data_IF_351733689862
#
_entry.id   IF_351733689862
#
_cell.length_a   1.000
_cell.length_b   1.000
_cell.length_c   1.000
_cell.angle_alpha   90.00
_cell.angle_beta   90.00
_cell.angle_gamma   90.00
#
_symmetry.space_group_name_H-M   'P 1'
#
loop_
_entity.id
_entity.type
_entity.pdbx_description
1 polymer ?
#
# COMPACT_ATOMS: atom_id res chain seq x y z
N UNK A 1 42.42 19.48 65.59
CA UNK A 1 42.29 18.52 67.32
C UNK A 1 41.01 17.60 66.64
N UNK A 2 41.10 16.49 66.51
CA UNK A 2 41.00 15.32 67.53
C UNK A 2 39.74 15.05 68.28
N UNK A 3 39.13 14.05 68.14
CA UNK A 3 38.52 12.78 67.72
C UNK A 3 37.38 11.69 67.57
N UNK A 4 38.02 10.72 66.91
CA UNK A 4 36.94 9.26 66.85
C UNK A 4 37.44 9.18 68.40
N UNK A 5 36.37 8.28 68.98
CA UNK A 5 35.92 6.74 68.56
C UNK A 5 34.85 6.00 68.90
N UNK A 6 34.57 4.91 68.43
CA UNK A 6 33.75 3.79 68.64
C UNK A 6 33.28 2.96 69.21
N UNK A 7 32.20 2.78 69.58
CA UNK A 7 32.03 1.46 69.57
C UNK A 7 30.80 0.46 70.10
N UNK A 8 29.64 -0.15 69.69
CA UNK A 8 29.44 -2.04 69.72
C UNK A 8 28.30 -1.56 70.42
N UNK A 9 26.70 -1.50 70.23
CA UNK A 9 26.63 -3.49 70.20
C UNK A 9 25.59 -4.14 71.41
N UNK A 10 24.23 -4.05 72.08
CA UNK A 10 23.57 -5.11 71.49
C UNK A 10 21.94 -5.63 72.33
N UNK A 11 21.21 -5.21 71.30
CA UNK A 11 20.60 -6.50 71.57
C UNK A 11 19.03 -6.26 72.19
N UNK A 12 17.58 -6.38 71.82
CA UNK A 12 16.58 -7.30 71.53
C UNK A 12 15.82 -6.17 72.85
N UNK A 13 14.13 -6.27 72.41
CA UNK A 13 12.96 -5.36 73.03
C UNK A 13 12.47 -5.06 71.99
N UNK A 14 11.32 -6.31 71.57
CA UNK A 14 9.87 -6.15 70.79
C UNK A 14 9.47 -4.66 70.68
N UNK A 15 9.41 -4.30 69.04
CA UNK A 15 8.08 -3.19 69.02
C UNK A 15 6.89 -3.59 67.92
N UNK A 16 6.13 -3.76 68.31
CA UNK A 16 4.95 -3.91 67.58
C UNK A 16 4.74 -3.55 66.19
N UNK A 17 4.33 -3.79 65.02
CA UNK A 17 4.09 -3.17 63.69
C UNK A 17 2.61 -2.30 63.91
N UNK A 18 2.50 -1.50 63.80
CA UNK A 18 1.28 -0.81 63.42
C UNK A 18 1.39 -0.65 61.95
N UNK A 19 0.38 -1.59 61.56
CA UNK A 19 0.25 -0.92 60.21
C UNK A 19 -0.20 0.02 59.62
N UNK A 20 0.12 1.13 59.13
CA UNK A 20 -0.07 2.34 58.79
C UNK A 20 -0.25 2.06 57.66
N UNK A 21 -1.22 1.67 56.65
CA UNK A 21 -1.75 1.97 54.81
C UNK A 21 -1.57 3.38 54.30
N UNK A 22 -0.12 3.28 54.25
CA UNK A 22 0.35 4.78 53.53
C UNK A 22 -0.52 4.47 51.91
N UNK A 23 -1.50 5.83 51.88
CA UNK A 23 -2.13 5.54 50.44
C UNK A 23 -1.22 6.43 49.35
N UNK A 24 -0.49 5.78 48.84
CA UNK A 24 -0.36 6.41 47.32
C UNK A 24 -0.97 7.28 46.93
N UNK A 25 -0.89 8.55 47.15
CA UNK A 25 -1.83 9.18 45.74
C UNK A 25 -1.32 8.58 44.36
N UNK A 26 -2.24 8.13 43.79
CA UNK A 26 -2.41 7.95 42.69
C UNK A 26 -2.16 9.27 41.63
N UNK A 27 -1.34 9.58 41.26
CA UNK A 27 -1.59 10.43 40.31
C UNK A 27 -2.42 10.11 39.08
N UNK A 28 -3.73 10.50 39.47
CA UNK A 28 -4.61 10.40 38.38
C UNK A 28 -4.34 11.74 37.70
N UNK A 29 -3.18 11.82 36.38
CA UNK A 29 -3.14 13.11 35.79
C UNK A 29 -4.42 13.67 35.31
N UNK A 30 -4.77 14.65 35.92
CA UNK A 30 -6.33 15.62 35.30
C UNK A 30 -6.69 15.20 34.18
N UNK A 31 -7.26 14.55 33.43
CA UNK A 31 -7.25 14.24 31.96
C UNK A 31 -7.82 16.04 31.70
N UNK A 32 -7.22 17.31 31.49
CA UNK A 32 -8.15 18.52 31.40
C UNK A 32 -9.01 17.97 30.16
N UNK A 33 -10.70 18.15 30.30
CA UNK A 33 -11.37 18.40 29.41
C UNK A 33 -11.47 19.99 28.49
N UNK A 34 -10.38 19.94 28.04
CA UNK A 34 -10.27 21.26 26.96
C UNK A 34 -10.70 20.62 25.84
N UNK A 35 -11.87 20.89 24.96
CA UNK A 35 -12.11 20.17 23.96
C UNK A 35 -11.18 20.55 22.62
N UNK A 36 -10.52 19.26 22.54
CA UNK A 36 -9.45 19.15 21.62
C UNK A 36 -9.98 19.85 20.51
N UNK A 37 -9.44 21.14 20.00
CA UNK A 37 -9.90 21.13 17.98
C UNK A 37 -9.83 20.19 17.51
N UNK A 38 -10.49 19.74 16.33
CA UNK A 38 -10.84 18.86 15.87
C UNK A 38 -9.83 18.40 14.64
N UNK A 39 -8.67 18.09 15.06
CA UNK A 39 -8.21 17.69 14.21
C UNK A 39 -8.32 16.51 13.16
N UNK A 40 -8.08 16.66 11.68
CA UNK A 40 -7.72 15.57 11.17
C UNK A 40 -6.91 14.32 11.33
N UNK A 41 -6.07 14.75 12.08
CA UNK A 41 -5.00 13.55 12.78
C UNK A 41 -4.68 13.69 14.43
N UNK A 42 -5.14 13.52 15.56
CA UNK A 42 -5.15 13.80 16.70
C UNK A 42 -3.98 13.14 17.18
N UNK A 43 -3.40 13.60 18.30
CA UNK A 43 -2.54 12.62 18.91
C UNK A 43 -3.28 11.62 19.85
N UNK A 44 -2.72 10.14 19.42
CA UNK A 44 -3.63 9.13 19.81
C UNK A 44 -2.94 8.24 21.09
N UNK A 45 -1.06 8.57 20.85
CA UNK A 45 -0.54 8.41 22.32
C UNK A 45 0.22 9.20 22.71
N UNK A 46 0.91 9.47 23.85
CA UNK A 46 2.32 9.78 24.10
C UNK A 46 3.61 8.57 24.73
N UNK A 47 4.39 8.67 23.91
CA UNK A 47 5.86 7.74 24.54
C UNK A 47 6.45 8.15 24.88
N UNK A 48 7.47 7.97 26.02
CA UNK A 48 8.14 8.70 26.42
C UNK A 48 8.65 10.02 25.86
N UNK A 49 7.12 10.78 26.05
CA UNK A 49 7.31 12.45 25.39
C UNK A 49 7.20 12.86 23.69
N UNK A 50 7.24 11.60 23.16
CA UNK A 50 7.13 11.54 22.38
C UNK A 50 5.29 11.51 21.44
N UNK A 51 4.77 11.86 21.04
CA UNK A 51 3.40 12.06 20.28
C UNK A 51 3.45 10.77 19.30
N UNK A 52 2.48 9.89 19.24
CA UNK A 52 2.09 8.72 18.47
C UNK A 52 0.93 9.54 17.92
N UNK A 53 0.76 10.27 16.47
CA UNK A 53 -0.50 10.74 16.18
C UNK A 53 -1.19 9.68 14.95
N UNK A 54 -2.81 9.95 14.86
CA UNK A 54 -3.66 8.75 14.08
C UNK A 54 -3.06 8.39 12.87
N UNK A 55 -2.04 9.45 11.99
CA UNK A 55 -1.38 8.91 10.71
C UNK A 55 -0.11 7.81 11.27
N UNK A 56 0.22 7.83 12.45
CA UNK A 56 1.33 6.65 13.09
C UNK A 56 1.14 5.33 12.67
N UNK A 57 -0.46 5.32 13.33
CA UNK A 57 -0.47 3.88 13.11
C UNK A 57 -1.72 3.53 11.77
N UNK A 58 -1.60 4.52 11.00
CA UNK A 58 -2.14 3.95 9.40
C UNK A 58 -1.64 3.19 8.75
N UNK A 59 -2.05 1.77 8.33
CA UNK A 59 -1.06 0.97 7.58
C UNK A 59 -2.68 0.65 6.11
N UNK A 60 -2.00 -0.22 5.35
CA UNK A 60 -2.79 -0.78 4.81
C UNK A 60 -4.30 -1.68 4.80
N UNK A 61 -3.99 -2.36 5.52
CA UNK A 61 -5.50 -2.87 6.26
C UNK A 61 -6.50 -1.79 6.68
N UNK A 62 -5.76 -0.85 7.67
CA UNK A 62 -6.64 0.01 8.36
C UNK A 62 -7.79 1.06 7.11
N UNK A 63 -6.75 1.47 5.92
CA UNK A 63 -7.16 2.01 4.78
C UNK A 63 -7.99 0.81 4.00
N UNK A 64 -7.74 -0.46 3.80
CA UNK A 64 -8.62 -0.99 3.39
C UNK A 64 -10.10 -0.96 4.17
N UNK A 65 -10.19 -1.04 5.08
CA UNK A 65 -11.25 -1.40 5.78
C UNK A 65 -11.98 0.22 5.75
N UNK A 66 -11.17 1.08 5.73
CA UNK A 66 -11.87 2.32 5.37
C UNK A 66 -12.67 2.93 4.72
N UNK A 67 -12.15 1.77 3.55
CA UNK A 67 -12.61 1.93 1.99
C UNK A 67 -13.66 1.31 2.36
N UNK A 68 -13.55 -0.07 2.19
CA UNK A 68 -14.58 -0.94 2.50
C UNK A 68 -15.76 -0.22 3.59
N UNK A 69 -15.74 0.74 4.56
CA UNK A 69 -16.27 1.07 5.14
C UNK A 69 -17.26 2.29 4.01
N UNK A 70 -16.29 3.18 3.40
CA UNK A 70 -17.02 4.14 2.80
C UNK A 70 -17.45 3.69 1.30
N UNK A 71 -17.43 2.84 0.81
CA UNK A 71 -18.09 1.84 0.03
C UNK A 71 -19.83 1.37 0.53
N UNK A 72 -19.83 1.16 1.65
CA UNK A 72 -20.91 0.50 2.01
C UNK A 72 -21.60 1.68 2.63
N UNK A 73 -21.06 2.98 3.04
CA UNK A 73 -21.93 4.00 3.21
C UNK A 73 -22.44 5.06 2.03
N UNK A 74 -21.55 4.52 0.57
CA UNK A 74 -22.07 5.09 -0.18
C UNK A 74 -22.98 4.67 -1.10
N UNK A 75 -23.30 3.29 -1.33
CA UNK A 75 -24.19 2.41 -1.50
C UNK A 75 -25.73 2.51 -0.70
N UNK A 76 -25.25 2.48 0.66
CA UNK A 76 -26.52 2.92 1.42
C UNK A 76 -27.01 4.40 1.14
N UNK A 77 -26.38 5.28 1.28
CA UNK A 77 -26.42 6.78 0.86
C UNK A 77 -27.21 7.06 -0.79
N UNK A 78 -26.79 6.00 -1.61
CA UNK A 78 -27.49 6.16 -2.81
C UNK A 78 -29.07 5.80 -2.96
N UNK A 79 -29.57 4.42 -2.19
CA UNK A 79 -30.30 4.00 -1.75
C UNK A 79 -31.34 4.87 -1.40
N UNK A 80 -30.51 5.75 -0.26
CA UNK A 80 -31.50 6.58 1.08
C UNK A 80 -31.71 7.90 0.41
N UNK A 81 -31.05 8.39 -1.27
CA UNK A 81 -31.33 9.86 -1.77
C UNK A 81 -32.49 9.05 -2.83
N UNK A 82 -32.59 8.17 -3.19
CA UNK A 82 -33.47 7.64 -4.26
C UNK A 82 -34.63 7.17 -3.76
N UNK A 83 -34.52 6.76 -2.19
CA UNK A 83 -36.49 6.76 -1.49
C UNK A 83 -36.62 8.17 -1.36
N UNK A 84 -35.64 8.77 -0.83
CA UNK A 84 -36.49 10.26 -0.84
C UNK A 84 -36.89 11.46 -1.51
N UNK A 85 -36.05 11.12 -3.20
CA UNK A 85 -36.84 11.71 -4.13
C UNK A 85 -37.49 10.80 -4.54
N UNK A 86 -38.16 9.55 -4.46
CA UNK A 86 -38.90 8.98 -5.47
C UNK A 86 -40.48 9.45 -5.04
N UNK A 87 -40.66 10.38 -4.22
CA UNK A 87 -41.98 10.43 -3.88
C UNK A 87 -42.80 12.03 -4.94
N UNK A 88 -41.53 12.39 -4.96
CA UNK A 88 -41.34 13.88 -5.65
C UNK A 88 -40.25 13.66 -7.30
N UNK A 89 -40.06 12.39 -7.53
CA UNK A 89 -39.37 12.10 -8.74
C UNK A 89 -39.48 10.42 -9.19
N UNK A 90 -40.62 9.93 -9.42
CA UNK A 90 -41.26 8.74 -9.61
C UNK A 90 -40.46 8.02 -10.52
N UNK A 91 -39.68 8.54 -11.69
CA UNK A 91 -38.93 8.03 -12.20
C UNK A 91 -37.31 7.76 -11.95
N UNK A 92 -37.20 7.49 -10.63
CA UNK A 92 -36.23 7.16 -9.34
C UNK A 92 -37.13 5.90 -8.68
N UNK A 93 -37.96 5.30 -9.32
CA UNK A 93 -38.34 3.97 -8.31
C UNK A 93 -37.74 2.81 -9.15
N UNK A 94 -37.16 2.29 -8.09
CA UNK A 94 -35.73 1.09 -7.49
C UNK A 94 -36.77 -0.24 -8.31
N UNK A 95 -37.87 -0.38 -8.02
CA UNK A 95 -38.77 -1.62 -8.25
C UNK A 95 -38.92 -2.02 -9.51
N UNK A 96 -38.27 -0.97 -10.75
CA UNK A 96 -38.46 -1.39 -12.10
C UNK A 96 -37.17 -1.86 -12.32
N UNK A 97 -36.01 -2.11 -11.76
CA UNK A 97 -34.93 -2.58 -11.94
C UNK A 97 -35.17 -4.08 -13.52
N UNK A 98 -34.20 -3.59 -13.77
CA UNK A 98 -34.27 -5.12 -15.08
C UNK A 98 -34.22 -6.30 -14.37
N UNK A 99 -34.96 -7.22 -14.66
CA UNK A 99 -34.55 -8.59 -14.56
C UNK A 99 -33.59 -9.46 -15.70
N UNK A 100 -32.35 -9.94 -15.55
CA UNK A 100 -31.50 -10.94 -16.41
C UNK A 100 -32.22 -11.75 -17.32
N UNK A 101 -32.54 -11.82 -18.30
CA UNK A 101 -33.02 -12.70 -19.35
C UNK A 101 -32.05 -14.06 -19.54
N UNK A 102 -32.70 -15.19 -19.82
CA UNK A 102 -32.13 -16.61 -19.72
C UNK A 102 -30.97 -16.43 -20.88
N UNK A 103 -30.72 -15.59 -21.97
CA UNK A 103 -29.33 -15.53 -22.53
C UNK A 103 -28.23 -15.03 -22.04
N UNK A 104 -28.92 -13.82 -20.71
CA UNK A 104 -27.98 -13.12 -20.00
C UNK A 104 -26.90 -14.49 -19.31
N UNK A 105 -28.12 -14.88 -18.38
CA UNK A 105 -27.62 -16.59 -17.53
C UNK A 105 -26.72 -17.05 -18.76
N UNK A 106 -27.14 -17.62 -19.89
CA UNK A 106 -26.18 -18.26 -20.46
C UNK A 106 -24.83 -17.79 -21.15
N UNK A 107 -25.07 -16.48 -21.70
CA UNK A 107 -23.50 -15.81 -21.46
C UNK A 107 -22.96 -15.49 -20.32
N UNK A 108 -23.13 -15.42 -19.33
CA UNK A 108 -22.52 -15.09 -18.19
C UNK A 108 -22.21 -16.58 -17.93
N UNK A 109 -22.59 -17.80 -18.33
CA UNK A 109 -22.41 -18.95 -17.96
C UNK A 109 -20.60 -19.51 -18.66
N UNK A 110 -21.05 -18.86 -19.96
CA UNK A 110 -20.52 -19.19 -21.31
C UNK A 110 -19.09 -18.53 -21.64
N UNK A 111 -19.08 -17.38 -20.38
CA UNK A 111 -17.89 -16.40 -20.37
C UNK A 111 -17.28 -16.26 -19.09
N UNK A 112 -17.84 -16.95 -18.12
CA UNK A 112 -17.18 -17.35 -16.82
C UNK A 112 -15.91 -17.69 -16.69
N UNK A 113 -14.72 -17.67 -16.56
CA UNK A 113 -13.73 -18.38 -16.17
C UNK A 113 -13.70 -19.28 -15.20
N UNK A 114 -13.41 -21.11 -15.20
CA UNK A 114 -14.03 -21.96 -13.86
C UNK A 114 -15.26 -22.48 -13.84
N UNK A 115 -15.78 -21.63 -14.35
CA UNK A 115 -17.53 -21.92 -13.82
C UNK A 115 -17.97 -23.41 -14.27
N UNK A 116 -17.67 -24.04 -15.18
CA UNK A 116 -17.69 -25.16 -15.53
C UNK A 116 -16.99 -26.10 -15.11
N UNK A 117 -16.18 -26.01 -14.25
CA UNK A 117 -15.77 -27.04 -13.44
C UNK A 117 -16.91 -27.14 -12.11
N UNK A 118 -17.58 -26.26 -11.68
CA UNK A 118 -18.58 -26.35 -10.79
C UNK A 118 -19.69 -27.23 -11.20
N UNK A 119 -20.12 -26.83 -12.19
CA UNK A 119 -21.56 -27.76 -12.43
C UNK A 119 -21.97 -27.43 -14.01
N UNK A 120 -22.79 -28.30 -14.75
CA UNK A 120 -23.60 -27.53 -15.83
C UNK A 120 -24.31 -26.35 -15.70
N UNK A 121 -24.68 -25.51 -16.95
CA UNK A 121 -25.17 -24.59 -16.48
C UNK A 121 -27.47 -24.57 -15.89
N UNK A 122 -27.97 -25.95 -16.60
CA UNK A 122 -28.84 -26.21 -15.86
C UNK A 122 -28.83 -26.43 -13.76
N UNK A 123 -27.58 -26.91 -13.35
CA UNK A 123 -27.03 -26.95 -12.35
C UNK A 123 -26.69 -25.15 -11.94
N UNK A 124 -26.54 -24.56 -12.20
CA UNK A 124 -26.12 -23.52 -12.09
C UNK A 124 -27.10 -22.28 -12.36
N UNK A 125 -27.94 -22.39 -12.89
CA UNK A 125 -28.79 -21.20 -13.71
C UNK A 125 -29.45 -20.66 -12.42
N UNK A 126 -30.17 -21.32 -11.40
CA UNK A 126 -30.63 -20.87 -10.11
C UNK A 126 -29.92 -19.48 -9.61
N UNK A 127 -28.50 -20.02 -9.29
CA UNK A 127 -27.31 -19.10 -8.73
C UNK A 127 -26.85 -18.02 -9.44
N UNK A 128 -26.73 -18.40 -10.87
CA UNK A 128 -26.27 -17.28 -11.33
C UNK A 128 -27.31 -16.36 -11.98
N UNK A 129 -28.98 -16.77 -12.09
CA UNK A 129 -29.88 -15.60 -12.14
C UNK A 129 -29.56 -14.83 -10.82
N UNK A 130 -29.86 -15.70 -9.75
CA UNK A 130 -29.92 -14.45 -8.15
C UNK A 130 -28.69 -13.80 -8.26
N UNK A 131 -27.47 -13.97 -9.09
CA UNK A 131 -26.11 -13.22 -8.69
C UNK A 131 -26.53 -12.44 -10.06
N UNK A 132 -26.77 -12.83 -10.99
CA UNK A 132 -27.21 -11.23 -12.06
C UNK A 132 -28.68 -10.46 -11.85
N UNK A 133 -29.19 -11.07 -10.82
CA UNK A 133 -30.83 -10.00 -10.54
C UNK A 133 -29.45 -9.22 -9.76
N UNK A 134 -28.65 -9.38 -8.13
CA UNK A 134 -27.93 -8.17 -7.75
C UNK A 134 -27.53 -7.79 -8.26
N UNK A 135 -26.11 -7.66 -9.59
CA UNK A 135 -25.53 -6.85 -10.42
C UNK A 135 -26.80 -6.22 -11.35
N UNK A 136 -27.70 -6.33 -11.90
CA UNK A 136 -28.95 -5.35 -12.45
C UNK A 136 -29.32 -4.60 -11.66
N UNK A 137 -29.97 -4.77 -10.24
CA UNK A 137 -29.96 -3.77 -9.52
C UNK A 137 -29.23 -2.97 -8.99
N UNK A 138 -27.93 -3.23 -8.40
CA UNK A 138 -26.73 -2.39 -8.09
C UNK A 138 -26.84 -1.67 -8.88
N UNK A 139 -26.45 -1.84 -10.42
CA UNK A 139 -26.40 -0.88 -11.67
C UNK A 139 -27.50 0.28 -12.25
N UNK A 140 -28.68 -0.43 -11.98
CA UNK A 140 -30.09 0.05 -11.70
C UNK A 140 -29.97 1.49 -11.03
N UNK A 141 -29.77 0.98 -9.94
CA UNK A 141 -29.49 1.97 -8.63
C UNK A 141 -28.34 2.96 -8.79
N UNK A 142 -27.48 2.69 -9.53
CA UNK A 142 -26.62 3.24 -10.03
C UNK A 142 -26.68 4.14 -11.20
N UNK A 143 -27.71 3.96 -11.80
CA UNK A 143 -28.29 5.29 -13.15
C UNK A 143 -28.80 5.96 -12.70
N UNK A 144 -29.87 5.65 -11.72
CA UNK A 144 -30.88 6.56 -11.03
C UNK A 144 -30.46 7.54 -10.38
N UNK A 145 -29.28 7.08 -9.43
CA UNK A 145 -28.30 8.21 -8.76
C UNK A 145 -28.18 8.97 -9.56
N UNK A 146 -27.28 8.67 -10.42
CA UNK A 146 -26.41 9.39 -11.46
C UNK A 146 -27.29 10.40 -12.21
N UNK A 147 -28.60 10.16 -12.51
CA UNK A 147 -29.66 10.97 -13.22
C UNK A 147 -30.04 12.01 -12.05
N UNK A 148 -30.29 11.57 -10.52
CA UNK A 148 -30.28 12.45 -9.69
C UNK A 148 -29.34 13.80 -9.22
N UNK A 149 -27.91 13.00 -9.35
CA UNK A 149 -26.85 14.39 -9.01
C UNK A 149 -27.29 15.11 -10.59
N UNK A 150 -26.69 14.89 -11.51
CA UNK A 150 -27.22 15.26 -13.07
C UNK A 150 -28.05 16.38 -13.02
N UNK A 151 -29.07 16.23 -12.11
CA UNK A 151 -30.85 16.99 -12.54
C UNK A 151 -30.39 18.12 -11.02
N UNK A 152 -29.20 17.78 -10.32
CA UNK A 152 -29.30 18.77 -9.28
C UNK A 152 -29.86 18.43 -8.33
N UNK A 153 -30.78 17.38 -8.40
CA UNK A 153 -31.77 17.20 -6.57
C UNK A 153 -31.24 16.58 -5.86
N UNK A 154 -29.79 16.26 -5.18
CA UNK A 154 -29.24 15.61 -4.06
C UNK A 154 -28.02 16.49 -4.78
N UNK A 155 -27.47 16.60 -3.41
CA UNK A 155 -26.25 17.60 -2.89
C UNK A 155 -25.47 16.69 -2.33
N UNK A 156 -24.17 15.84 -2.47
CA UNK A 156 -23.93 14.76 -1.99
C UNK A 156 -22.57 15.11 -0.73
N UNK A 157 -22.39 14.94 0.22
CA UNK A 157 -21.13 15.56 1.20
C UNK A 157 -20.73 14.46 1.73
N UNK A 158 -20.92 13.59 1.36
CA UNK A 158 -19.86 11.98 1.92
C UNK A 158 -18.89 12.20 0.98
N UNK A 159 -17.34 12.57 1.56
CA UNK A 159 -16.31 12.32 0.41
C UNK A 159 -15.56 10.75 0.98
N UNK A 160 -15.06 10.72 -0.68
CA UNK A 160 -13.84 9.10 0.28
C UNK A 160 -13.43 9.65 1.31
N UNK A 161 -12.84 8.72 2.14
CA UNK A 161 -11.81 9.04 3.58
C UNK A 161 -10.59 9.94 2.34
N UNK A 162 -10.32 11.76 3.39
CA UNK A 162 -9.64 12.28 2.27
C UNK A 162 -8.40 11.34 3.01
N UNK A 163 -7.65 11.16 1.67
CA UNK A 163 -6.38 10.65 0.97
C UNK A 163 -5.54 9.77 2.12
N UNK A 164 -6.05 9.00 3.25
CA UNK A 164 -4.87 7.84 3.10
C UNK A 164 -3.86 7.69 2.06
N UNK A 165 -2.83 8.63 1.79
CA UNK A 165 -1.63 8.57 1.05
C UNK A 165 -0.77 7.53 1.93
N UNK A 166 -0.38 6.31 1.64
CA UNK A 166 0.60 6.24 2.03
C UNK A 166 1.61 6.99 2.19
N UNK A 167 2.55 7.01 3.22
CA UNK A 167 3.75 7.90 2.89
C UNK A 167 4.65 7.18 2.91
N UNK A 168 5.24 6.78 1.85
CA UNK A 168 6.42 5.85 2.00
C UNK A 168 7.55 6.95 1.49
N UNK A 169 9.01 6.67 2.39
CA UNK A 169 10.04 7.16 2.13
C UNK A 169 10.82 6.56 1.01
N UNK A 170 11.25 6.53 0.09
CA UNK A 170 11.82 6.02 -0.92
C UNK A 170 13.03 5.74 -0.44
N UNK A 171 14.07 5.73 0.59
CA UNK A 171 15.17 5.89 1.09
C UNK A 171 16.23 5.04 0.33
N UNK A 172 16.94 3.77 0.30
CA UNK A 172 17.62 3.02 -0.80
C UNK A 172 16.90 2.50 -2.01
N UNK A 173 15.99 2.97 -2.14
CA UNK A 173 15.58 2.44 -3.80
C UNK A 173 16.30 2.89 -4.60
N UNK A 174 16.24 1.76 -5.44
CA UNK A 174 17.14 2.02 -7.02
C UNK A 174 16.29 2.74 -7.87
N UNK A 175 16.70 3.80 -8.17
CA UNK A 175 15.57 4.78 -9.22
C UNK A 175 15.95 4.68 -10.81
N UNK A 176 15.05 4.57 -11.85
CA UNK A 176 15.13 3.83 -13.26
C UNK A 176 15.97 4.69 -13.98
N UNK A 177 16.18 5.87 -13.90
CA UNK A 177 16.90 6.83 -14.83
C UNK A 177 17.29 8.31 -13.84
N UNK A 178 18.41 8.82 -13.61
CA UNK A 178 18.57 9.69 -13.17
C UNK A 178 19.04 10.96 -14.29
N UNK A 179 18.40 10.64 -15.69
CA UNK A 179 19.08 11.58 -16.70
C UNK A 179 17.22 12.37 -17.25
N UNK A 180 17.66 13.26 -15.59
CA UNK A 180 16.86 14.60 -16.24
C UNK A 180 16.49 15.27 -14.86
N UNK A 181 16.38 16.22 -14.27
CA UNK A 181 16.28 17.27 -13.26
C UNK A 181 15.05 16.20 -12.29
N UNK A 182 15.83 15.39 -11.05
CA UNK A 182 14.59 15.05 -10.31
C UNK A 182 13.62 15.64 -9.56
N UNK A 183 13.80 17.43 -10.04
CA UNK A 183 12.83 18.27 -9.62
C UNK A 183 11.05 18.35 -9.87
N UNK A 184 11.94 17.45 -11.30
CA UNK A 184 10.28 18.05 -12.31
C UNK A 184 9.30 16.78 -12.36
N UNK A 185 10.25 15.71 -12.10
CA UNK A 185 8.91 14.29 -11.66
C UNK A 185 7.83 14.50 -10.54
N UNK A 186 7.15 14.88 -10.77
CA UNK A 186 6.46 15.32 -9.52
C UNK A 186 5.19 13.74 -8.99
N UNK A 187 5.50 13.19 -10.06
CA UNK A 187 4.66 11.63 -9.70
C UNK A 187 5.90 10.74 -9.31
N UNK A 188 5.39 9.39 -9.04
CA UNK A 188 6.86 8.22 -8.50
C UNK A 188 5.33 7.66 -8.61
N UNK A 189 6.26 6.08 -8.97
CA UNK A 189 6.05 4.75 -8.67
C UNK A 189 7.06 4.14 -8.07
N UNK A 190 6.67 3.55 -7.15
CA UNK A 190 8.01 2.61 -5.77
C UNK A 190 7.17 1.09 -6.21
N UNK A 191 8.11 0.64 -6.89
CA UNK A 191 7.88 -0.73 -6.64
C UNK A 191 8.32 -1.96 -6.00
N UNK A 192 7.81 -2.47 -4.92
CA UNK A 192 8.34 -3.70 -4.03
C UNK A 192 8.57 -5.09 -4.59
N UNK A 193 9.29 -5.97 -5.06
CA UNK A 193 9.14 -6.88 -5.79
C UNK A 193 10.19 -7.75 -5.57
N UNK A 194 10.15 -9.48 -5.73
CA UNK A 194 10.80 -10.38 -5.35
C UNK A 194 11.10 -10.76 -6.92
N UNK A 195 12.85 -11.27 -7.08
CA UNK A 195 13.18 -11.93 -8.03
C UNK A 195 13.27 -13.15 -8.55
N UNK A 196 12.20 -14.06 -7.87
CA UNK A 196 11.36 -15.06 -7.27
C UNK A 196 9.98 -14.95 -7.86
N UNK A 197 9.36 -14.21 -7.88
CA UNK A 197 7.72 -14.14 -7.73
C UNK A 197 7.40 -14.30 -9.47
N UNK A 198 6.73 -14.66 -9.34
CA UNK A 198 5.95 -15.03 -10.93
C UNK A 198 5.66 -13.77 -11.55
N UNK A 199 4.60 -13.53 -10.58
CA UNK A 199 4.13 -12.11 -10.89
C UNK A 199 4.63 -10.80 -10.98
N UNK A 200 5.43 -10.93 -10.27
CA UNK A 200 6.71 -9.87 -10.22
C UNK A 200 7.66 -9.71 -11.73
N UNK A 201 8.04 -10.88 -12.21
CA UNK A 201 8.54 -11.61 -13.71
C UNK A 201 7.53 -10.75 -14.72
N UNK A 202 6.05 -11.10 -14.51
CA UNK A 202 5.19 -10.57 -15.02
C UNK A 202 4.96 -9.44 -15.89
N UNK A 203 4.94 -8.32 -14.38
CA UNK A 203 4.55 -7.10 -14.45
C UNK A 203 5.79 -5.95 -15.26
N UNK A 204 6.94 -6.69 -15.56
CA UNK A 204 7.84 -5.93 -15.68
C UNK A 204 7.74 -5.40 -17.41
N UNK A 205 6.91 -6.72 -18.25
CA UNK A 205 6.83 -5.76 -19.35
C UNK A 205 5.63 -4.79 -19.76
N UNK A 206 4.96 -4.70 -18.21
CA UNK A 206 3.84 -3.42 -18.01
C UNK A 206 4.89 -2.38 -17.74
N UNK A 207 5.59 -2.74 -16.64
CA UNK A 207 6.25 -1.03 -16.24
C UNK A 207 6.91 -0.77 -17.69
N UNK A 208 7.80 -1.52 -18.11
CA UNK A 208 8.35 -0.87 -19.25
C UNK A 208 7.31 -0.26 -20.74
N UNK A 209 6.56 -0.71 -20.99
CA UNK A 209 5.55 0.17 -21.43
C UNK A 209 4.98 1.08 -20.99
N UNK A 210 5.56 1.39 -19.45
CA UNK A 210 4.50 2.45 -18.47
C UNK A 210 5.90 3.30 -18.70
N UNK A 211 6.81 3.18 -18.60
CA UNK A 211 8.38 4.14 -18.80
C UNK A 211 8.41 4.48 -19.71
N UNK A 212 8.46 4.00 -20.84
CA UNK A 212 8.19 4.32 -22.62
C UNK A 212 7.22 5.55 -22.70
N UNK A 213 6.31 5.22 -21.94
CA UNK A 213 4.63 6.33 -22.20
C UNK A 213 5.12 7.82 -20.85
N UNK A 214 5.49 7.02 -19.51
CA UNK A 214 5.93 8.43 -19.08
C UNK A 214 6.71 8.67 -18.31
N UNK A 215 7.92 8.28 -18.84
CA UNK A 215 9.27 8.60 -18.10
C UNK A 215 9.48 10.22 -17.84
N UNK A 216 8.92 10.98 -18.73
CA UNK A 216 9.29 12.27 -18.22
C UNK A 216 8.32 13.37 -16.93
N UNK A 217 7.74 12.17 -17.05
CA UNK A 217 5.84 13.03 -15.78
C UNK A 217 6.67 12.25 -14.42
N UNK A 218 6.82 11.09 -14.74
CA UNK A 218 6.95 10.04 -13.37
C UNK A 218 8.25 9.08 -13.09
N UNK A 219 8.55 9.89 -11.76
CA UNK A 219 9.32 8.73 -11.60
C UNK A 219 9.60 7.56 -10.90
N UNK A 220 10.25 6.59 -11.44
CA UNK A 220 10.49 5.03 -11.08
C UNK A 220 11.73 4.73 -10.09
N UNK A 221 10.99 3.64 -8.80
CA UNK A 221 11.80 3.51 -7.89
C UNK A 221 11.69 1.80 -8.09
N UNK A 222 12.74 1.23 -7.38
CA UNK A 222 12.54 -0.44 -6.77
C UNK A 222 13.08 -0.86 -5.82
N UNK A 223 12.47 -1.38 -4.59
CA UNK A 223 12.66 -2.29 -3.61
C UNK A 223 12.89 -3.15 -3.82
N UNK A 224 13.78 -4.01 -2.78
CA UNK A 224 13.72 -5.26 -2.60
C UNK A 224 12.36 -5.64 -1.63
N UNK A 225 11.93 -6.60 -1.88
CA UNK A 225 10.42 -7.65 -0.83
C UNK A 225 11.35 -8.90 -0.78
N UNK A 226 12.28 -9.67 -1.09
CA UNK A 226 11.91 -11.18 -0.64
C UNK A 226 11.52 -11.64 0.07
N UNK A 227 10.12 -12.40 -0.24
CA UNK A 227 9.69 -13.36 0.48
C UNK A 227 10.15 -14.72 0.77
N UNK A 228 9.47 -14.79 2.22
CA UNK A 228 10.35 -15.55 3.22
C UNK A 228 10.39 -16.87 2.73
N UNK A 229 9.35 -17.72 2.12
CA UNK A 229 9.36 -19.09 1.16
C UNK A 229 10.39 -18.92 -0.08
N UNK A 230 10.95 -17.81 -1.02
CA UNK A 230 11.86 -17.86 -1.66
C UNK A 230 13.16 -17.78 -1.58
N UNK A 231 13.41 -19.03 -1.56
CA UNK A 231 15.36 -19.45 -1.19
C UNK A 231 16.19 -18.97 -1.37
N UNK A 232 15.89 -18.42 -2.65
CA UNK A 232 17.37 -18.12 -3.37
C UNK A 232 16.69 -16.19 -3.58
N UNK A 233 15.58 -15.55 -3.41
CA UNK A 233 15.41 -14.22 -3.25
C UNK A 233 16.15 -13.21 -2.88
N UNK A 234 16.75 -13.59 -1.61
CA UNK A 234 17.91 -12.71 -1.15
C UNK A 234 18.18 -12.40 -1.65
N UNK A 235 19.62 -13.74 -2.28
CA UNK A 235 20.91 -13.52 -2.91
C UNK A 235 20.72 -12.71 -3.83
N UNK A 236 19.65 -13.32 -4.58
CA UNK A 236 19.02 -12.52 -6.30
C UNK A 236 18.98 -10.69 -5.73
N UNK A 237 18.44 -10.91 -4.55
CA UNK A 237 18.37 -9.39 -4.08
C UNK A 237 19.78 -8.59 -4.16
N UNK A 238 20.91 -8.78 -3.38
CA UNK A 238 21.88 -8.67 -2.99
C UNK A 238 22.79 -9.09 -3.81
N UNK A 239 22.83 -9.34 -4.64
CA UNK A 239 23.09 -9.57 -6.48
C UNK A 239 23.13 -8.16 -7.28
N UNK A 240 22.06 -7.83 -7.19
CA UNK A 240 21.12 -6.94 -8.23
C UNK A 240 22.30 -5.39 -7.49
N UNK A 241 22.14 -5.27 -6.04
CA UNK A 241 22.81 -4.43 -5.01
C UNK A 241 24.61 -4.44 -5.28
N UNK A 242 24.86 -5.64 -5.80
CA UNK A 242 26.61 -5.70 -5.90
C UNK A 242 26.97 -5.21 -7.39
N UNK A 243 25.43 -5.35 -8.17
CA UNK A 243 25.89 -5.48 -9.87
C UNK A 243 25.61 -3.32 -9.48
N UNK A 244 24.99 -3.23 -8.88
CA UNK A 244 24.66 -1.40 -8.83
C UNK A 244 25.92 -0.59 -8.27
N UNK A 245 27.06 -1.87 -7.69
CA UNK A 245 28.26 -1.11 -7.48
C UNK A 245 29.33 -0.52 -8.68
N UNK A 246 28.65 -1.50 -9.95
CA UNK A 246 29.56 -1.29 -10.86
C UNK A 246 28.43 -0.36 -12.49
N UNK A 247 27.43 -0.10 -11.80
CA UNK A 247 26.32 0.58 -12.56
C UNK A 247 25.10 -0.41 -13.39
N UNK A 248 25.51 -1.73 -13.19
CA UNK A 248 24.57 -2.63 -13.64
C UNK A 248 23.39 -3.26 -13.20
N UNK A 249 23.24 -2.58 -12.30
CA UNK A 249 21.69 -2.76 -11.26
C UNK A 249 20.33 -3.47 -12.32
N UNK A 250 20.06 -2.63 -13.72
CA UNK A 250 19.18 -2.91 -14.10
C UNK A 250 19.17 -4.19 -15.04
N UNK A 251 20.29 -3.90 -15.85
CA UNK A 251 20.66 -5.24 -16.77
C UNK A 251 20.36 -6.11 -15.94
N UNK A 252 21.49 -6.35 -14.75
CA UNK A 252 21.42 -7.95 -14.14
C UNK A 252 19.77 -7.95 -13.33
N UNK A 253 19.28 -7.20 -12.98
CA UNK A 253 17.49 -7.06 -13.08
C UNK A 253 16.52 -7.39 -13.85
N UNK A 254 16.80 -7.15 -15.20
CA UNK A 254 16.12 -7.51 -15.96
C UNK A 254 16.45 -8.87 -16.47
N UNK A 255 17.70 -9.31 -16.19
CA UNK A 255 18.32 -10.93 -16.83
C UNK A 255 17.60 -12.16 -15.61
N UNK A 256 17.51 -10.92 -14.70
CA UNK A 256 17.45 -12.43 -13.36
C UNK A 256 15.45 -12.49 -13.52
N UNK A 257 14.63 -11.45 -13.86
CA UNK A 257 13.25 -11.83 -14.42
C UNK A 257 13.19 -12.71 -15.55
N UNK A 258 13.91 -12.16 -16.77
CA UNK A 258 14.11 -12.73 -17.79
C UNK A 258 14.88 -14.52 -18.25
N UNK A 259 15.27 -15.11 -17.14
CA UNK A 259 15.60 -16.69 -17.20
C UNK A 259 14.97 -17.13 -17.54
N UNK A 260 15.50 -17.98 -18.90
CA UNK A 260 15.59 -19.46 -18.93
C UNK A 260 15.82 -20.53 -18.02
N UNK A 261 17.11 -20.22 -17.19
CA UNK A 261 17.89 -21.10 -16.75
C UNK A 261 17.57 -20.69 -15.28
N UNK A 262 17.94 -21.98 -14.51
CA UNK A 262 17.32 -22.13 -13.02
C UNK A 262 18.32 -21.20 -12.53
N UNK A 263 18.22 -19.62 -11.45
CA UNK A 263 19.19 -19.38 -10.74
C UNK A 263 19.36 -19.77 -9.19
N UNK A 264 20.15 -19.38 -9.06
CA UNK A 264 20.86 -19.59 -7.73
C UNK A 264 21.90 -19.15 -7.06
N UNK A 265 22.29 -19.15 -5.83
CA UNK A 265 23.49 -18.15 -5.25
C UNK A 265 24.75 -18.91 -5.83
N UNK A 266 24.46 -19.85 -6.30
CA UNK A 266 26.07 -20.24 -7.15
C UNK A 266 26.12 -19.74 -8.41
N UNK A 267 25.18 -19.47 -9.64
CA UNK A 267 25.68 -19.11 -10.85
C UNK A 267 25.04 -17.44 -10.96
N UNK A 268 24.61 -16.62 -9.98
CA UNK A 268 24.63 -15.38 -10.16
C UNK A 268 25.59 -14.47 -10.91
N UNK A 269 27.15 -15.06 -10.54
CA UNK A 269 27.73 -14.50 -11.30
C UNK A 269 28.16 -14.61 -12.43
N UNK A 270 27.72 -15.76 -13.34
CA UNK A 270 27.68 -16.00 -14.59
C UNK A 270 26.05 -15.02 -14.93
N UNK A 271 25.35 -14.79 -14.28
CA UNK A 271 24.32 -13.02 -14.94
C UNK A 271 25.11 -12.20 -14.99
N UNK A 272 25.69 -11.93 -13.54
CA UNK A 272 26.48 -10.66 -13.33
C UNK A 272 27.79 -10.23 -14.65
N UNK A 273 27.67 -11.35 -15.05
CA UNK A 273 28.42 -11.62 -16.70
C UNK A 273 27.75 -11.08 -17.86
N UNK A 274 26.79 -12.05 -17.91
CA UNK A 274 25.78 -11.81 -18.99
C UNK A 274 25.23 -9.82 -19.07
N UNK A 275 25.31 -9.79 -17.70
CA UNK A 275 24.69 -8.57 -17.22
C UNK A 275 25.55 -7.27 -17.60
N UNK A 276 27.11 -7.59 -17.75
CA UNK A 276 28.17 -6.95 -18.36
C UNK A 276 28.91 -5.88 -16.84
N UNK A 277 28.74 -6.57 -16.03
CA UNK A 277 29.37 -6.38 -14.52
C UNK A 277 30.75 -6.58 -15.43
N UNK A 278 31.76 -5.36 -14.97
CA UNK A 278 33.17 -5.46 -15.53
C UNK A 278 34.00 -6.14 -14.33
N UNK A 279 34.02 -6.02 -12.98
CA UNK A 279 34.90 -6.64 -12.21
C UNK A 279 34.10 -7.71 -11.52
N UNK A 280 33.89 -9.33 -12.15
CA UNK A 280 33.17 -10.25 -11.74
C UNK A 280 33.92 -10.39 -10.26
N UNK A 281 35.23 -10.62 -9.87
CA UNK A 281 35.57 -11.08 -8.58
C UNK A 281 35.44 -9.78 -7.83
N UNK A 282 35.34 -8.71 -7.55
CA UNK A 282 34.71 -7.75 -6.65
C UNK A 282 32.81 -8.07 -6.57
N UNK A 283 32.22 -8.56 -7.50
CA UNK A 283 31.13 -9.00 -7.47
C UNK A 283 30.78 -10.14 -6.36
N UNK A 284 31.55 -11.27 -6.85
CA UNK A 284 31.55 -12.25 -5.87
C UNK A 284 32.14 -12.19 -4.70
N UNK A 285 33.20 -10.81 -4.42
CA UNK A 285 33.33 -10.39 -3.12
C UNK A 285 32.25 -10.06 -2.00
N UNK A 286 31.67 -9.00 -2.85
CA UNK A 286 30.53 -8.57 -2.60
C UNK A 286 29.48 -9.20 -1.77
N UNK A 287 29.23 -10.03 -2.77
CA UNK A 287 28.12 -11.30 -2.94
C UNK A 287 28.24 -11.87 -1.92
N UNK A 288 29.38 -12.74 -1.46
CA UNK A 288 30.32 -13.69 -0.43
C UNK A 288 30.19 -12.89 1.19
N UNK A 289 30.56 -11.87 0.99
CA UNK A 289 30.55 -11.05 2.40
C UNK A 289 29.32 -10.32 2.58
N UNK A 290 28.19 -10.98 2.04
CA UNK A 290 26.67 -10.29 2.01
C UNK A 290 26.87 -8.78 2.08
N UNK A 291 26.92 -7.81 1.43
CA UNK A 291 27.56 -6.54 1.83
C UNK A 291 26.18 -6.08 1.92
N UNK A 292 25.60 -6.39 0.80
CA UNK A 292 23.82 -6.25 0.87
C UNK A 292 23.05 -6.37 2.14
N UNK A 293 23.46 -7.26 2.69
CA UNK A 293 22.13 -7.75 3.64
C UNK A 293 21.37 -6.72 3.95
N UNK A 294 22.06 -5.82 4.56
CA UNK A 294 21.25 -5.22 5.81
C UNK A 294 20.14 -4.15 5.06
N UNK A 295 21.23 -3.78 3.64
CA UNK A 295 20.11 -3.35 2.84
C UNK A 295 18.84 -3.57 2.51
N UNK A 296 18.67 -4.73 1.97
CA UNK A 296 17.76 -5.74 1.52
C UNK A 296 17.04 -6.19 2.58
N UNK A 297 17.39 -6.36 4.19
CA UNK A 297 16.32 -6.47 5.27
C UNK A 297 15.51 -5.10 5.67
N UNK A 298 16.08 -4.00 5.45
CA UNK A 298 15.50 -3.03 5.52
C UNK A 298 14.60 -2.31 4.66
N UNK A 299 14.84 -2.81 3.28
CA UNK A 299 13.61 -2.46 2.32
C UNK A 299 12.69 -3.50 2.92
N UNK A 300 12.48 -4.69 3.01
CA UNK A 300 12.08 -5.47 3.66
C UNK A 300 10.98 -4.95 4.53
N UNK A 301 11.71 -4.87 5.96
CA UNK A 301 11.14 -4.50 7.02
C UNK A 301 10.14 -3.23 6.82
N UNK A 302 10.70 -2.33 6.36
CA UNK A 302 10.10 -0.72 5.71
C UNK A 302 8.56 -1.16 4.68
N UNK A 303 8.92 -2.67 3.74
CA UNK A 303 7.53 -2.80 2.94
C UNK A 303 6.47 -3.26 4.44
N UNK A 304 7.21 -4.20 4.96
CA UNK A 304 6.16 -4.48 6.16
C UNK A 304 5.48 -3.48 7.11
N UNK A 305 6.01 -2.04 7.24
CA UNK A 305 5.69 -1.17 8.01
C UNK A 305 4.55 -0.80 7.53
N UNK A 306 4.65 -0.36 5.96
CA UNK A 306 3.81 0.09 5.10
C UNK A 306 2.40 -0.88 5.09
N UNK A 307 2.04 -1.94 5.09
CA UNK A 307 1.33 -2.69 5.18
C UNK A 307 1.58 -3.87 4.18
N UNK A 308 2.54 -3.85 3.01
CA UNK A 308 2.91 -4.64 2.24
C UNK A 308 3.17 -6.38 2.51
N UNK A 309 2.58 -7.18 1.96
CA UNK A 309 2.69 -8.64 2.35
C UNK A 309 2.72 -9.44 1.43
N UNK A 310 3.07 -8.88 0.18
CA UNK A 310 3.07 -9.55 -0.76
C UNK A 310 4.04 -8.96 -2.19
N UNK A 311 4.19 -9.43 -2.77
CA UNK A 311 5.20 -8.90 -4.30
C UNK A 311 4.07 -9.42 -5.52
N UNK A 312 4.30 -8.85 -6.77
CA UNK A 312 4.70 -7.33 -6.44
C UNK A 312 3.49 -6.42 -5.73
N UNK A 313 3.95 -5.52 -5.42
CA UNK A 313 3.18 -4.54 -4.61
C UNK A 313 4.08 -2.69 -4.98
N UNK A 314 2.97 -1.68 -5.25
CA UNK A 314 2.98 -1.00 -6.26
C UNK A 314 2.30 0.90 -4.83
N UNK A 315 3.51 1.70 -5.00
CA UNK A 315 3.65 2.81 -4.59
C UNK A 315 3.35 3.64 -5.32
N UNK A 316 1.96 4.09 -5.52
CA UNK A 316 2.03 5.15 -6.83
C UNK A 316 1.12 6.40 -6.29
N UNK A 317 2.05 7.28 -6.44
CA UNK A 317 1.49 9.35 -6.15
C UNK A 317 2.49 10.57 -6.18
N UNK A 318 1.81 11.53 -5.43
CA UNK A 318 2.50 12.58 -5.91
C UNK A 318 3.89 12.26 -4.74
N UNK A 319 5.34 12.92 -5.52
CA UNK A 319 6.38 12.94 -4.71
C UNK A 319 7.47 14.32 -4.44
N UNK A 320 7.24 14.31 -3.47
CA UNK A 320 8.41 15.15 -2.29
C UNK A 320 9.84 14.82 -2.97
N UNK A 321 10.65 15.72 -3.94
CA UNK A 321 11.85 15.79 -4.03
C UNK A 321 13.01 16.19 -2.69
N UNK A 322 12.48 16.77 -2.16
CA UNK A 322 13.06 17.22 -0.93
C UNK A 322 13.16 16.37 -0.24
N UNK A 323 11.84 16.07 0.78
CA UNK A 323 11.61 14.97 1.90
C UNK A 323 11.86 13.54 1.15
N UNK A 324 12.18 13.28 -0.18
CA UNK A 324 12.29 11.62 -0.65
C UNK A 324 10.89 10.67 -0.78
N UNK A 325 9.93 11.80 -0.29
CA UNK A 325 8.71 11.15 0.35
C UNK A 325 7.63 10.76 -0.88
N UNK A 326 6.90 9.47 -1.12
CA UNK A 326 5.72 9.23 -1.98
C UNK A 326 4.45 9.62 -0.82
N UNK A 327 3.66 9.69 -1.45
CA UNK A 327 2.42 10.28 -0.89
C UNK A 327 1.00 9.39 -2.38
N UNK A 328 0.77 8.18 -1.65
CA UNK A 328 0.07 7.80 -3.22
C UNK A 328 -0.66 7.01 -2.27
N UNK A 329 -1.27 5.97 -3.25
CA UNK A 329 -2.25 4.86 -3.71
C UNK A 329 -1.64 3.65 -3.72
N UNK A 330 -1.79 2.35 -3.00
CA UNK A 330 -0.91 0.98 -2.51
C UNK A 330 -2.02 0.26 -3.68
N UNK A 331 -1.05 -0.16 -5.25
CA UNK A 331 -1.53 -1.13 -6.13
C UNK A 331 -0.95 -3.07 -5.87
N UNK A 332 -1.98 -3.92 -5.82
CA UNK A 332 -1.20 -4.64 -5.80
C UNK A 332 -1.40 -6.17 -6.49
N UNK A 333 -0.30 -6.96 -6.56
CA UNK A 333 0.01 -7.87 -7.94
C UNK A 333 0.13 -7.81 -9.39
N UNK A 334 0.27 -8.18 -10.05
CA UNK A 334 0.57 -7.52 -11.27
C UNK A 334 -0.84 -7.03 -11.93
N UNK A 335 -0.43 -5.81 -12.04
CA UNK A 335 -1.09 -4.39 -12.24
C UNK A 335 -1.52 -4.27 -13.52
N UNK A 336 -2.51 -4.10 -14.42
CA UNK A 336 -2.60 -3.94 -15.97
C UNK A 336 -2.24 -2.85 -16.14
N UNK A 337 -1.52 -2.48 -17.37
CA UNK A 337 -1.07 -0.95 -18.37
C UNK A 337 -2.22 -0.02 -17.79
N UNK A 338 -3.38 -0.42 -18.18
CA UNK A 338 -4.85 0.47 -18.44
C UNK A 338 -4.87 0.66 -16.65
N UNK A 339 -4.93 0.37 -15.47
CA UNK A 339 -5.34 0.67 -14.35
C UNK A 339 -3.42 1.14 -13.95
N UNK A 340 -2.25 1.24 -14.48
CA UNK A 340 -1.60 2.23 -13.76
C UNK A 340 -1.79 3.55 -14.69
N UNK A 341 -2.11 3.28 -15.49
CA UNK A 341 -2.38 4.67 -16.70
C UNK A 341 -3.78 5.28 -16.23
N UNK A 342 -4.76 5.02 -15.98
CA UNK A 342 -5.50 6.07 -14.63
C UNK A 342 -5.12 6.08 -13.66
N UNK A 343 -3.93 5.50 -13.28
CA UNK A 343 -3.45 5.82 -11.33
C UNK A 343 -2.73 7.48 -12.05
N UNK A 344 -1.53 7.19 -12.84
CA UNK A 344 -0.46 8.01 -12.83
C UNK A 344 -1.41 9.31 -13.65
N UNK A 345 -2.55 8.94 -14.60
CA UNK A 345 -3.19 10.44 -14.97
C UNK A 345 -4.17 11.14 -13.94
N UNK A 346 -4.49 10.17 -12.98
CA UNK A 346 -5.09 10.93 -11.60
C UNK A 346 -4.44 11.98 -10.74
N UNK A 347 -2.96 11.51 -10.58
CA UNK A 347 -2.00 12.16 -9.89
C UNK A 347 -1.92 13.56 -10.81
N UNK A 348 -1.12 13.40 -12.16
CA UNK A 348 -0.84 13.98 -12.80
C UNK A 348 -2.25 15.37 -12.97
N UNK A 349 -2.85 15.09 -13.49
CA UNK A 349 -4.24 15.86 -13.23
C UNK A 349 -4.29 16.81 -11.72
N UNK A 350 -4.10 15.88 -10.78
CA UNK A 350 -4.15 16.70 -9.33
C UNK A 350 -2.90 17.63 -9.47
N UNK A 351 -1.73 17.74 -9.67
CA UNK A 351 -0.84 18.48 -9.62
C UNK A 351 -1.13 19.55 -10.88
N UNK A 352 -1.67 19.24 -11.69
CA UNK A 352 -1.44 20.12 -13.07
C UNK A 352 -2.89 21.16 -12.25
N UNK A 353 -3.91 20.66 -11.56
CA UNK A 353 -5.12 21.77 -11.06
C UNK A 353 -4.22 22.64 -9.53
N UNK A 354 -3.09 21.76 -9.08
CA UNK A 354 -2.64 22.80 -8.15
C UNK A 354 -2.01 23.59 -8.72
N UNK A 355 -1.03 23.53 -9.52
CA UNK A 355 -0.24 24.71 -9.91
C UNK A 355 -1.01 25.89 -10.92
N UNK A 356 -2.30 25.36 -11.41
CA UNK A 356 -3.10 26.51 -11.39
C UNK A 356 -3.46 27.30 -11.20
N UNK A 357 -3.58 27.06 -9.08
CA UNK A 357 -4.08 27.62 -8.38
C UNK A 357 -3.27 28.71 -7.54
N UNK A 358 -1.82 28.22 -7.66
CA UNK A 358 -0.98 29.51 -7.20
C UNK A 358 -0.54 30.23 -8.49
N UNK A 359 -0.98 30.33 -9.61
CA UNK A 359 -0.68 31.29 -10.91
C UNK A 359 -2.03 32.46 -10.50
#
# INVERSE_FOLDING_TARGET
>A
MQFLPLHFARFLGISVLVSLMGVFPSLVAAESNELRPYTNNPVVAIVDDEPVILEDVKNAQIHEAMVQLYQMQSQALKEKILDKLVKNHPELKLTDAPLPSKDDVARFYANTPGIKEMGTLEKMRDEITVYLEKVYARAYVDERYQLAINKGWAKVYLKAPLEFRLKAQISTAMLWSDEGDPSSRRVFLLEYSDFQCPFCKRVQATLDQLREQYSKEVQFGYRHFPLEFHKEAKYMAESVECARDQGKFWELQRLLYDNSDPVSRTNLHQFAKKAGVKNIRRFQTCLKERKYKDRVLNDLSEGMKLGIRGTPTFILGTYDPDTRTVYGELLSGAVSLEKFKKVVEKYLSILRAEANLVR
#
